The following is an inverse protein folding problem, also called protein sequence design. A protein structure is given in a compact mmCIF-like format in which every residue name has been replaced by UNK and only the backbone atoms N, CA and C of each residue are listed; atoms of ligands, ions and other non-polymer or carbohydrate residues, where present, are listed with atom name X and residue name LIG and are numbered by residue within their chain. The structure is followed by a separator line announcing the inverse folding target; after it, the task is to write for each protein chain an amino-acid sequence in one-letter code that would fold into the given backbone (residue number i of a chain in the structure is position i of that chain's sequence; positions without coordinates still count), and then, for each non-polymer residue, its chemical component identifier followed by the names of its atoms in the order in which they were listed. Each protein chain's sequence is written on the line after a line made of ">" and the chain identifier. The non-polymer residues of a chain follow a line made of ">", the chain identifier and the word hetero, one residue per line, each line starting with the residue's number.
data_IF_857299264580
#
_entry.id   IF_857299264580
#
_cell.length_a   1.000
_cell.length_b   1.000
_cell.length_c   1.000
_cell.angle_alpha   90.00
_cell.angle_beta   90.00
_cell.angle_gamma   90.00
#
_symmetry.space_group_name_H-M   'P 1'
#
loop_
_entity.id
_entity.type
_entity.pdbx_description
1 polymer ?
#
# COMPACT_ATOMS: atom_id res chain seq x y z
N UNK A 1 18.33 -29.98 27.13
CA UNK A 1 16.81 -29.79 27.96
C UNK A 1 16.09 -29.98 27.01
N UNK A 2 14.87 -31.00 27.34
CA UNK A 2 14.08 -31.21 26.95
C UNK A 2 12.53 -31.22 28.43
N UNK A 3 11.85 -31.02 27.08
CA UNK A 3 10.45 -30.83 27.92
C UNK A 3 10.17 -28.89 27.98
N UNK A 4 9.25 -28.44 29.18
CA UNK A 4 9.03 -27.12 29.34
C UNK A 4 10.11 -26.27 30.19
N UNK A 5 11.00 -25.24 29.91
CA UNK A 5 11.87 -24.81 31.12
C UNK A 5 12.20 -23.55 30.56
N UNK A 6 12.82 -22.74 31.09
CA UNK A 6 13.25 -21.59 31.34
C UNK A 6 14.95 -21.30 31.11
N UNK A 7 15.02 -20.73 29.94
CA UNK A 7 16.82 -20.60 30.15
C UNK A 7 17.56 -18.88 30.46
N UNK A 8 18.18 -19.15 30.99
CA UNK A 8 18.72 -17.26 30.67
C UNK A 8 20.21 -17.55 30.53
N UNK A 9 20.53 -16.96 29.27
CA UNK A 9 22.23 -17.36 28.89
C UNK A 9 22.56 -15.50 29.89
N UNK A 10 23.89 -16.00 29.75
CA UNK A 10 24.92 -14.87 30.65
C UNK A 10 24.57 -13.31 29.94
N UNK A 11 24.44 -13.29 28.78
CA UNK A 11 24.02 -12.08 28.21
C UNK A 11 22.99 -11.23 28.30
N UNK A 12 22.04 -12.17 29.35
CA UNK A 12 20.82 -11.69 29.46
C UNK A 12 19.77 -12.20 29.17
N UNK A 13 19.99 -12.98 27.06
CA UNK A 13 19.04 -13.10 26.45
C UNK A 13 18.17 -14.76 27.23
N UNK A 14 17.14 -14.78 27.09
CA UNK A 14 16.38 -15.68 28.22
C UNK A 14 15.00 -16.17 27.02
N UNK A 15 15.05 -17.95 27.11
CA UNK A 15 13.85 -18.63 26.53
C UNK A 15 13.11 -19.22 27.67
N UNK A 16 11.75 -18.88 27.39
CA UNK A 16 10.96 -19.57 27.89
C UNK A 16 9.72 -20.70 27.32
N UNK A 17 9.89 -21.79 26.97
CA UNK A 17 9.06 -22.47 26.32
C UNK A 17 9.26 -24.52 26.30
N UNK A 18 8.83 -24.91 25.14
CA UNK A 18 9.04 -26.26 24.94
C UNK A 18 10.55 -26.74 24.94
N UNK A 19 11.36 -27.69 24.60
CA UNK A 19 12.57 -27.89 24.46
C UNK A 19 12.18 -28.92 23.87
N UNK A 20 13.73 -29.35 23.16
CA UNK A 20 13.89 -30.93 22.10
C UNK A 20 15.54 -30.66 21.93
N UNK A 21 15.70 -31.89 22.85
CA UNK A 21 17.19 -31.87 22.31
C UNK A 21 18.06 -30.74 22.49
N UNK A 22 17.89 -29.45 23.61
CA UNK A 22 18.99 -28.79 23.70
C UNK A 22 18.24 -27.35 22.74
N UNK A 23 17.47 -28.12 21.79
CA UNK A 23 16.15 -26.78 20.93
C UNK A 23 15.07 -26.46 21.14
N UNK A 24 14.98 -24.81 20.72
CA UNK A 24 13.52 -24.71 21.07
C UNK A 24 12.49 -24.96 19.94
N UNK A 25 11.00 -25.96 20.95
CA UNK A 25 10.43 -26.16 19.92
C UNK A 25 8.91 -25.73 20.55
N UNK A 26 7.72 -26.29 19.72
CA UNK A 26 6.53 -25.98 20.15
C UNK A 26 6.13 -24.40 20.65
N UNK A 27 5.73 -24.36 21.31
CA UNK A 27 5.23 -22.81 22.23
C UNK A 27 6.46 -22.60 22.83
N UNK A 28 7.05 -20.77 22.78
CA UNK A 28 7.86 -20.45 23.58
C UNK A 28 7.72 -18.64 23.41
N UNK A 29 8.57 -18.33 24.29
CA UNK A 29 9.03 -16.57 24.63
C UNK A 29 10.59 -16.81 24.41
N UNK A 30 11.27 -16.20 23.45
CA UNK A 30 12.21 -15.62 23.21
C UNK A 30 12.53 -14.08 23.38
N UNK A 31 13.33 -13.38 24.86
CA UNK A 31 13.87 -12.18 24.82
C UNK A 31 15.64 -12.28 24.67
N UNK A 32 15.73 -11.06 23.51
CA UNK A 32 17.00 -10.80 23.34
C UNK A 32 17.64 -9.96 24.33
N UNK A 33 19.01 -9.98 24.80
CA UNK A 33 19.56 -9.17 25.26
C UNK A 33 19.82 -7.72 24.37
N UNK A 34 19.31 -7.66 23.02
CA UNK A 34 19.31 -6.10 22.85
C UNK A 34 17.49 -5.60 22.70
N UNK A 35 16.68 -6.40 23.57
CA UNK A 35 15.22 -6.10 23.87
C UNK A 35 14.05 -6.62 22.86
N UNK A 36 15.04 -7.45 21.86
CA UNK A 36 13.55 -7.92 21.00
C UNK A 36 12.98 -9.21 21.87
N UNK A 37 11.53 -9.24 21.50
CA UNK A 37 11.04 -10.53 21.91
C UNK A 37 10.31 -11.20 20.61
N UNK A 38 10.35 -12.32 20.50
CA UNK A 38 9.41 -12.91 19.97
C UNK A 38 8.48 -14.12 20.80
N UNK A 39 7.02 -14.20 20.87
CA UNK A 39 6.49 -15.30 21.36
C UNK A 39 5.37 -15.58 20.19
N UNK A 40 5.98 -16.93 20.40
CA UNK A 40 4.88 -17.88 19.11
C UNK A 40 5.85 -19.30 19.29
N UNK A 41 5.67 -19.81 18.13
CA UNK A 41 5.72 -20.96 17.36
C UNK A 41 6.95 -21.63 17.09
N UNK A 42 8.00 -22.51 17.61
CA UNK A 42 9.13 -22.82 17.05
C UNK A 42 9.60 -23.97 16.17
N UNK A 43 10.23 -24.14 16.03
CA UNK A 43 11.15 -25.68 15.20
C UNK A 43 12.40 -25.24 14.93
N UNK A 44 12.92 -26.26 15.46
CA UNK A 44 14.17 -26.79 15.65
C UNK A 44 15.47 -25.02 16.34
N UNK A 45 14.61 -24.20 17.00
CA UNK A 45 14.92 -23.15 17.24
C UNK A 45 14.76 -21.97 16.81
N UNK A 46 14.21 -22.13 15.40
CA UNK A 46 13.75 -21.06 14.50
C UNK A 46 11.92 -20.67 14.75
N UNK A 47 11.37 -19.79 14.30
CA UNK A 47 10.31 -19.12 14.23
C UNK A 47 10.08 -20.03 13.25
N UNK A 48 8.84 -20.85 13.50
CA UNK A 48 7.95 -21.71 12.44
C UNK A 48 6.94 -21.55 12.92
N UNK A 49 5.65 -21.54 12.09
CA UNK A 49 4.12 -21.06 12.37
C UNK A 49 3.72 -19.54 12.84
N UNK A 50 2.46 -19.66 13.96
CA UNK A 50 2.16 -18.28 14.28
C UNK A 50 2.91 -17.62 15.32
N UNK A 51 3.19 -16.56 15.06
CA UNK A 51 4.02 -15.31 16.11
C UNK A 51 3.97 -14.34 16.45
N UNK A 52 4.49 -13.72 17.45
CA UNK A 52 4.34 -11.88 17.90
C UNK A 52 5.59 -11.93 17.71
N UNK A 53 6.32 -10.93 16.60
CA UNK A 53 7.55 -10.14 16.68
C UNK A 53 7.87 -9.11 17.28
N UNK A 54 8.28 -9.24 18.72
CA UNK A 54 8.33 -7.34 19.08
C UNK A 54 9.80 -6.57 18.79
N UNK A 55 10.01 -5.86 18.31
CA UNK A 55 11.50 -5.25 18.23
C UNK A 55 11.45 -4.34 19.08
N UNK A 56 12.91 -4.27 19.71
CA UNK A 56 13.10 -3.31 20.80
C UNK A 56 13.33 -1.36 20.12
N UNK A 57 12.86 -1.59 18.81
CA UNK A 57 12.86 -0.23 17.90
C UNK A 57 10.68 0.45 18.19
N UNK A 58 10.28 -0.60 18.49
CA UNK A 58 8.90 -0.83 18.75
C UNK A 58 8.16 -1.37 17.41
N UNK A 59 8.52 -1.82 16.48
CA UNK A 59 8.04 -2.53 15.52
C UNK A 59 7.16 -3.75 15.76
N UNK A 60 6.11 -3.97 15.25
CA UNK A 60 5.93 -5.35 15.67
C UNK A 60 5.31 -5.78 14.62
N UNK A 61 5.18 -7.09 14.52
CA UNK A 61 4.54 -8.18 13.72
C UNK A 61 4.25 -9.66 14.23
N UNK A 62 2.23 -9.54 14.35
CA UNK A 62 1.85 -10.65 14.30
C UNK A 62 1.08 -11.50 13.15
N UNK A 63 1.95 -12.62 12.86
CA UNK A 63 1.92 -13.13 11.46
C UNK A 63 2.74 -14.79 11.52
N UNK A 64 2.29 -15.08 10.52
CA UNK A 64 3.21 -16.41 10.08
C UNK A 64 4.47 -16.52 9.56
N UNK A 65 5.32 -17.07 10.69
CA UNK A 65 6.97 -17.68 10.29
C UNK A 65 7.24 -19.25 9.49
N UNK A 66 7.76 -19.21 8.90
CA UNK A 66 8.65 -20.31 8.14
C UNK A 66 10.65 -19.63 8.19
N UNK A 67 10.76 -20.37 8.66
CA UNK A 67 12.64 -20.58 9.37
C UNK A 67 13.04 -18.98 9.36
N UNK A 68 12.58 -18.82 10.60
CA UNK A 68 12.76 -17.34 11.19
C UNK A 68 12.14 -15.99 9.96
N UNK A 69 11.85 -16.42 9.08
CA UNK A 69 11.08 -15.57 7.47
C UNK A 69 9.90 -15.49 8.00
N UNK A 70 9.24 -14.15 7.80
CA UNK A 70 8.13 -13.70 7.86
C UNK A 70 7.41 -14.03 6.63
N UNK A 71 5.96 -14.80 6.89
CA UNK A 71 5.48 -15.85 5.50
C UNK A 71 3.58 -16.03 5.59
N UNK A 72 2.90 -16.01 4.77
CA UNK A 72 1.53 -16.44 5.20
C UNK A 72 0.65 -14.83 5.22
N UNK A 73 0.06 -14.58 6.08
CA UNK A 73 -1.04 -13.65 6.65
C UNK A 73 -0.21 -13.17 7.91
N UNK A 74 -0.08 -11.83 7.91
CA UNK A 74 0.06 -10.98 9.03
C UNK A 74 -0.03 -9.82 8.56
N UNK A 75 -0.15 -8.99 10.38
CA UNK A 75 -0.07 -7.75 10.99
C UNK A 75 1.30 -7.16 10.68
N UNK A 76 1.74 -6.12 10.41
CA UNK A 76 2.85 -5.72 10.53
C UNK A 76 2.68 -4.12 11.35
N UNK A 77 2.60 -3.47 12.51
CA UNK A 77 2.59 -2.13 13.02
C UNK A 77 3.96 -1.34 13.44
N UNK A 78 4.52 -0.57 12.59
CA UNK A 78 5.43 0.67 12.46
C UNK A 78 5.26 1.88 13.75
N UNK A 79 6.33 2.34 14.45
CA UNK A 79 5.64 3.23 15.81
C UNK A 79 5.62 3.99 15.01
N UNK A 80 5.36 4.46 14.13
CA UNK A 80 4.69 5.67 13.30
C UNK A 80 3.33 5.94 13.62
N UNK A 81 2.63 4.58 13.50
CA UNK A 81 1.37 4.13 13.84
C UNK A 81 0.96 3.75 12.55
N UNK A 82 1.74 3.68 11.85
CA UNK A 82 1.31 2.91 10.38
C UNK A 82 1.02 1.61 10.65
N UNK A 83 -0.02 1.01 9.92
CA UNK A 83 -0.15 -0.28 9.91
C UNK A 83 -0.39 -1.37 9.08
N UNK A 84 0.18 -1.82 8.73
CA UNK A 84 0.00 -3.15 7.26
C UNK A 84 -0.95 -4.43 7.92
N UNK A 85 -1.74 -5.09 7.02
CA UNK A 85 -2.46 -6.34 6.91
C UNK A 85 -2.81 -7.05 5.91
N UNK A 86 -2.16 -7.97 5.23
CA UNK A 86 -2.03 -8.71 4.59
C UNK A 86 -0.74 -9.93 4.33
N UNK A 87 -0.93 -10.17 2.87
CA UNK A 87 0.07 -11.33 2.78
C UNK A 87 1.84 -11.27 2.46
N UNK A 88 2.38 -11.78 3.18
CA UNK A 88 3.71 -12.10 3.10
C UNK A 88 4.66 -12.62 2.78
N UNK A 89 5.38 -12.80 1.52
CA UNK A 89 6.26 -13.55 1.23
C UNK A 89 7.82 -13.23 0.92
N UNK A 90 8.93 -14.15 1.62
CA UNK A 90 9.85 -14.21 1.85
C UNK A 90 10.37 -12.83 2.75
N UNK A 91 9.27 -12.44 3.64
CA UNK A 91 9.89 -11.38 4.62
C UNK A 91 9.45 -9.94 3.89
N UNK A 92 8.18 -9.93 2.50
CA UNK A 92 8.38 -8.93 1.98
C UNK A 92 6.51 -8.60 2.04
N UNK A 93 5.53 -7.59 2.05
CA UNK A 93 4.99 -7.53 1.67
C UNK A 93 4.44 -7.94 -0.01
N UNK A 94 3.17 -8.47 -0.16
CA UNK A 94 3.43 -9.22 -1.50
C UNK A 94 1.86 -9.79 -1.73
N UNK A 95 0.99 -9.53 -2.66
CA UNK A 95 -0.26 -10.11 -2.63
C UNK A 95 -1.47 -8.91 -2.51
N UNK A 96 -2.30 -9.56 -1.77
CA UNK A 96 -2.99 -8.20 -1.04
C UNK A 96 -2.75 -8.05 -0.04
N UNK A 97 -3.12 -6.65 0.41
CA UNK A 97 -2.72 -6.20 1.62
C UNK A 97 -3.59 -4.77 1.85
N UNK A 98 -3.82 -4.44 3.00
CA UNK A 98 -4.40 -3.06 3.24
C UNK A 98 -3.38 -2.22 4.13
N UNK A 99 -2.89 -1.26 4.08
CA UNK A 99 -2.11 -0.50 4.69
C UNK A 99 -3.15 0.39 5.24
N UNK A 100 -3.10 1.02 6.56
CA UNK A 100 -2.99 2.58 7.17
C UNK A 100 -2.35 3.28 7.73
N UNK A 101 -2.36 4.24 7.19
CA UNK A 101 -1.46 5.40 7.41
C UNK A 101 -1.78 6.42 8.73
N UNK A 102 -0.83 6.68 9.86
CA UNK A 102 -0.92 7.18 10.74
C UNK A 102 -1.37 8.68 10.63
N UNK A 103 -1.63 8.91 9.60
CA UNK A 103 -1.98 10.33 8.80
C UNK A 103 -4.02 10.01 8.19
N UNK A 104 -4.18 8.87 9.01
CA UNK A 104 -5.53 8.89 8.73
C UNK A 104 -5.85 7.99 7.29
N UNK A 105 -5.04 8.25 6.39
CA UNK A 105 -4.82 7.97 4.77
C UNK A 105 -4.90 6.49 4.49
N UNK A 106 -4.94 5.41 3.28
CA UNK A 106 -5.08 3.81 3.37
C UNK A 106 -4.92 3.43 2.23
N UNK A 107 -4.12 2.26 1.82
CA UNK A 107 -4.03 2.10 0.44
C UNK A 107 -4.67 0.27 0.57
N UNK A 108 -5.69 -0.23 0.02
CA UNK A 108 -6.45 -1.33 -0.47
C UNK A 108 -5.85 -2.21 -1.67
N UNK A 109 -4.65 -3.25 -2.03
CA UNK A 109 -5.15 -3.36 -3.33
C UNK A 109 -3.31 -4.42 -3.25
N UNK A 110 -2.93 -4.79 -4.44
CA UNK A 110 -1.62 -5.57 -4.70
C UNK A 110 -0.56 -4.85 -4.38
N UNK A 111 0.19 -5.52 -3.86
CA UNK A 111 1.36 -5.47 -3.73
C UNK A 111 2.56 -6.08 -4.07
N UNK A 112 3.82 -5.69 -4.17
CA UNK A 112 4.74 -6.19 -4.81
C UNK A 112 5.92 -5.50 -4.01
N UNK A 113 6.86 -6.77 -3.76
CA UNK A 113 8.31 -6.35 -3.20
C UNK A 113 8.21 -5.30 -1.78
N UNK A 114 7.28 -4.99 -0.99
CA UNK A 114 6.95 -3.82 -0.25
C UNK A 114 6.30 -2.57 -0.77
N UNK A 115 5.93 -2.83 -2.22
CA UNK A 115 5.79 -1.63 -3.43
C UNK A 115 4.75 -1.70 -3.47
N UNK A 116 3.46 -0.99 -3.20
CA UNK A 116 1.79 -0.84 -3.56
C UNK A 116 2.46 -0.97 -5.61
N UNK A 117 1.71 -2.15 -6.13
CA UNK A 117 1.40 -2.32 -7.38
C UNK A 117 0.25 -2.88 -7.74
N UNK A 118 -0.10 -3.23 -9.22
CA UNK A 118 -1.27 -3.70 -9.67
C UNK A 118 -2.73 -2.57 -9.33
N UNK A 119 -3.47 -3.37 -9.29
CA UNK A 119 -4.40 -2.83 -8.97
C UNK A 119 -4.98 -2.36 -7.45
N UNK A 120 -4.87 -1.08 -7.25
CA UNK A 120 -5.96 -0.98 -5.68
C UNK A 120 -6.52 0.70 -5.78
N UNK A 121 -6.80 0.63 -4.31
CA UNK A 121 -7.58 1.91 -4.55
C UNK A 121 -6.96 2.83 -2.67
N UNK A 122 -6.34 3.98 -3.24
CA UNK A 122 -5.74 4.70 -2.44
C UNK A 122 -6.83 5.72 -1.44
N UNK A 123 -6.72 5.72 -0.73
CA UNK A 123 -7.55 6.97 0.30
C UNK A 123 -6.39 8.25 0.78
N UNK A 124 -6.32 9.23 0.70
CA UNK A 124 -5.39 10.25 1.61
C UNK A 124 -6.01 10.95 2.70
N UNK A 125 -5.37 11.37 3.52
CA UNK A 125 -6.10 12.50 4.83
C UNK A 125 -6.65 13.50 4.34
N UNK A 126 -6.71 14.34 2.76
CA UNK A 126 -7.42 15.22 2.81
C UNK A 126 -8.68 15.02 1.88
N UNK A 127 -8.79 13.17 2.06
CA UNK A 127 -10.47 12.84 1.12
C UNK A 127 -10.09 13.12 -0.02
N UNK A 128 -9.13 13.08 -0.57
CA UNK A 128 -8.64 12.63 -2.38
C UNK A 128 -8.69 10.83 -2.42
N UNK A 129 -8.89 10.78 -3.44
CA UNK A 129 -8.59 8.88 -3.51
C UNK A 129 -8.21 8.35 -4.96
N UNK A 130 -7.60 7.58 -5.25
CA UNK A 130 -7.54 6.98 -6.59
C UNK A 130 -7.99 5.36 -6.73
N UNK A 131 -8.03 5.16 -7.70
CA UNK A 131 -8.63 3.94 -7.53
C UNK A 131 -8.09 3.32 -9.34
N UNK A 132 -7.24 2.26 -9.70
CA UNK A 132 -6.35 1.92 -10.13
C UNK A 132 -5.80 1.47 -10.31
N UNK A 133 -4.93 1.52 -11.69
CA UNK A 133 -3.35 0.49 -11.50
C UNK A 133 -2.40 1.56 -10.71
N UNK A 134 -1.19 0.63 -10.27
CA UNK A 134 0.23 1.56 -10.08
C UNK A 134 0.79 0.68 -10.11
N UNK A 135 2.39 0.99 -10.16
CA UNK A 135 3.56 0.56 -10.60
C UNK A 135 4.45 0.84 -9.72
N UNK A 136 4.88 -0.10 -8.86
CA UNK A 136 6.44 0.36 -7.97
C UNK A 136 5.91 1.43 -7.11
N UNK A 137 4.59 1.77 -6.49
CA UNK A 137 4.29 2.87 -5.51
C UNK A 137 3.67 3.84 -6.35
N UNK A 138 3.82 4.08 -7.95
CA UNK A 138 3.28 4.97 -8.47
C UNK A 138 2.21 4.66 -9.10
N UNK A 139 1.00 5.97 -8.96
CA UNK A 139 0.08 5.80 -10.12
C UNK A 139 0.25 5.33 -11.84
N UNK A 140 -0.26 4.29 -12.22
CA UNK A 140 0.07 3.93 -13.64
C UNK A 140 -1.29 3.01 -14.33
N UNK A 141 -0.79 3.08 -15.75
CA UNK A 141 -1.87 2.59 -16.27
C UNK A 141 -3.44 3.26 -16.43
N UNK A 142 -4.82 2.63 -15.94
CA UNK A 142 -5.85 3.26 -15.99
C UNK A 142 -6.35 3.47 -14.70
N UNK A 143 -7.00 4.55 -14.26
CA UNK A 143 -7.73 4.99 -13.22
C UNK A 143 -8.00 5.94 -13.06
N UNK A 144 -8.79 6.01 -11.88
CA UNK A 144 -9.62 7.55 -11.73
C UNK A 144 -9.22 8.15 -10.24
N UNK A 145 -9.01 9.15 -10.25
CA UNK A 145 -8.51 9.89 -8.93
C UNK A 145 -9.62 10.81 -8.85
N UNK A 146 -10.17 11.50 -7.83
CA UNK A 146 -11.20 11.99 -7.24
C UNK A 146 -10.30 12.87 -6.16
N UNK A 147 -10.85 13.71 -5.99
CA UNK A 147 -10.86 14.96 -5.54
C UNK A 147 -12.10 16.11 -4.74
N UNK A 148 -11.98 17.04 -4.12
CA UNK A 148 -12.97 17.88 -3.75
C UNK A 148 -13.06 18.73 -4.87
N UNK A 149 -12.39 18.72 -5.93
CA UNK A 149 -12.71 19.68 -7.24
C UNK A 149 -13.50 19.14 -8.38
N UNK A 150 -13.16 17.65 -8.75
CA UNK A 150 -13.21 16.76 -9.74
C UNK A 150 -13.13 15.37 -9.45
N UNK A 151 -13.36 14.71 -10.55
CA UNK A 151 -13.31 13.25 -10.81
C UNK A 151 -12.06 13.27 -12.33
N UNK A 152 -10.60 13.48 -12.38
CA UNK A 152 -10.41 12.32 -13.81
C UNK A 152 -10.52 10.95 -13.57
N UNK A 153 -10.80 10.50 -15.04
CA UNK A 153 -10.66 9.04 -15.43
C UNK A 153 -9.66 9.13 -16.76
N UNK A 154 -8.97 8.53 -16.75
CA UNK A 154 -7.94 7.98 -17.78
C UNK A 154 -6.64 6.78 -17.93
N UNK A 155 -5.84 7.50 -18.51
CA UNK A 155 -4.05 7.24 -18.69
C UNK A 155 -3.52 7.62 -17.25
N UNK A 156 -2.49 6.70 -16.88
CA UNK A 156 -1.69 7.73 -15.61
C UNK A 156 -0.13 7.02 -16.39
N UNK A 157 0.70 7.56 -16.45
CA UNK A 157 2.37 6.88 -16.37
C UNK A 157 2.97 7.99 -15.60
N UNK A 158 3.93 7.06 -14.80
CA UNK A 158 4.67 7.92 -13.52
C UNK A 158 3.79 8.73 -12.49
N UNK A 159 2.67 8.59 -12.22
CA UNK A 159 1.96 9.67 -11.41
C UNK A 159 1.19 10.85 -12.67
N UNK A 160 1.47 10.92 -13.63
CA UNK A 160 0.54 11.78 -14.45
C UNK A 160 -0.13 11.50 -15.29
N UNK A 161 -1.02 12.10 -15.74
CA UNK A 161 -2.24 11.80 -16.81
C UNK A 161 -1.48 12.05 -17.74
N UNK A 162 -2.30 11.15 -18.73
CA UNK A 162 -1.49 10.92 -20.18
C UNK A 162 -2.62 10.66 -20.85
N UNK A 163 -2.63 10.67 -22.37
CA UNK A 163 -2.86 10.00 -23.69
C UNK A 163 -4.45 10.79 -23.37
N UNK A 164 -6.09 9.51 -23.76
CA UNK A 164 -6.76 10.10 -23.31
C UNK A 164 -7.55 9.74 -21.69
N UNK A 165 -8.52 10.62 -21.65
CA UNK A 165 -9.10 10.49 -20.42
C UNK A 165 -10.19 11.96 -19.93
N UNK A 166 -11.11 11.47 -19.28
CA UNK A 166 -12.35 12.70 -18.64
C UNK A 166 -11.63 13.14 -17.57
N UNK A 167 -11.88 14.37 -17.60
CA UNK A 167 -12.07 15.44 -16.04
C UNK A 167 -13.52 15.88 -15.97
N UNK A 168 -14.33 15.30 -14.81
CA UNK A 168 -15.44 16.04 -14.83
C UNK A 168 -15.25 16.59 -13.48
N UNK A 169 -15.68 18.05 -13.61
CA UNK A 169 -16.09 19.34 -12.39
C UNK A 169 -17.36 19.01 -11.19
N UNK A 170 -16.77 18.95 -10.27
CA UNK A 170 -17.60 19.43 -9.37
C UNK A 170 -18.66 20.81 -9.47
N UNK A 171 -18.34 21.26 -10.29
CA UNK A 171 -19.29 22.20 -10.77
C UNK A 171 -20.51 22.07 -11.59
N UNK A 172 -20.13 20.56 -12.20
CA UNK A 172 -20.72 20.01 -13.63
C UNK A 172 -20.18 20.19 -15.10
N UNK A 173 -20.70 19.85 -15.64
CA UNK A 173 -19.64 19.71 -16.91
C UNK A 173 -18.38 18.66 -16.92
N UNK A 174 -18.00 18.59 -18.33
CA UNK A 174 -16.70 18.00 -18.58
C UNK A 174 -15.93 17.64 -19.08
N UNK A 175 -14.51 17.76 -19.24
CA UNK A 175 -13.45 17.73 -20.32
C UNK A 175 -13.19 16.34 -20.85
N UNK A 176 -13.56 16.01 -22.03
CA UNK A 176 -13.06 14.72 -22.90
C UNK A 176 -11.89 14.52 -24.09
N UNK A 177 -11.21 14.74 -23.69
CA UNK A 177 -9.45 14.99 -24.76
C UNK A 177 -8.82 14.10 -24.32
N UNK A 178 -7.88 14.98 -24.60
CA UNK A 178 -6.01 14.69 -24.32
C UNK A 178 -5.37 15.30 -23.47
N UNK A 179 -4.34 14.39 -22.97
CA UNK A 179 -3.33 14.71 -21.76
C UNK A 179 -2.23 14.67 -21.88
N UNK A 180 -1.24 15.22 -21.33
CA UNK A 180 0.08 15.03 -22.19
C UNK A 180 0.60 15.64 -20.41
N UNK A 181 1.57 15.37 -19.80
CA UNK A 181 2.35 15.50 -18.57
C UNK A 181 1.49 16.27 -17.43
N UNK A 182 0.49 15.24 -17.23
CA UNK A 182 -0.72 16.19 -16.40
C UNK A 182 -1.60 17.24 -16.70
N UNK A 183 -1.34 17.75 -17.93
CA UNK A 183 -2.06 18.88 -18.80
C UNK A 183 -2.69 18.49 -20.04
N UNK A 184 -3.94 19.23 -20.68
CA UNK A 184 -4.52 19.12 -20.93
C UNK A 184 -3.78 19.53 -22.58
N UNK A 185 -4.09 18.37 -23.32
CA UNK A 185 -3.14 18.69 -24.67
C UNK A 185 -3.87 18.50 -25.66
N UNK A 186 -3.66 18.53 -27.43
CA UNK A 186 -4.38 17.82 -28.27
C UNK A 186 -5.70 18.94 -28.47
N UNK A 187 -6.44 17.97 -29.04
CA UNK A 187 -8.28 18.18 -29.06
C UNK A 187 -8.81 17.54 -28.05
N UNK A 188 -10.07 18.34 -27.74
CA UNK A 188 -10.82 17.49 -26.03
C UNK A 188 -12.15 18.33 -26.35
N UNK A 189 -13.35 17.79 -26.02
CA UNK A 189 -14.44 18.39 -25.68
C UNK A 189 -14.92 18.62 -24.67
N UNK A 190 -15.54 20.03 -24.73
CA UNK A 190 -15.70 20.68 -23.19
C UNK A 190 -17.09 20.53 -23.63
N UNK A 191 -17.97 19.86 -22.63
CA UNK A 191 -19.22 20.01 -22.17
C UNK A 191 -19.62 20.65 -20.77
N UNK A 192 -20.45 21.42 -21.05
CA UNK A 192 -21.04 22.50 -20.41
C UNK A 192 -22.01 21.93 -19.50
N UNK A 193 -22.34 22.25 -17.81
CA UNK A 193 -23.27 21.99 -17.54
C UNK A 193 -24.65 22.16 -17.91
N UNK A 194 -24.56 23.51 -19.06
CA UNK A 194 -26.00 23.91 -19.45
C UNK A 194 -26.04 23.01 -20.83
N UNK A 195 -25.52 22.21 -21.24
CA UNK A 195 -25.52 21.24 -22.33
C UNK A 195 -24.45 21.89 -23.46
N UNK A 196 -24.21 23.05 -23.25
CA UNK A 196 -23.05 23.52 -24.57
C UNK A 196 -21.76 22.58 -24.47
N UNK A 197 -21.79 22.22 -26.07
CA UNK A 197 -20.35 21.38 -26.35
C UNK A 197 -19.57 22.50 -27.01
N UNK A 198 -18.69 22.38 -26.56
CA UNK A 198 -17.00 23.07 -27.10
C UNK A 198 -16.16 22.29 -27.93
N UNK A 199 -15.53 22.23 -28.94
CA UNK A 199 -14.29 21.43 -29.38
C UNK A 199 -12.99 21.85 -28.95
N UNK A 200 -12.29 21.92 -28.09
CA UNK A 200 -11.20 22.78 -27.79
C UNK A 200 -9.52 22.04 -28.26
N UNK A 201 -8.97 23.29 -28.91
CA UNK A 201 -7.20 22.69 -28.92
C UNK A 201 -6.38 23.27 -27.54
N UNK A 202 -5.58 22.61 -27.33
CA UNK A 202 -5.04 22.54 -26.23
C UNK A 202 -3.09 22.64 -26.40
N UNK A 203 -2.22 23.24 -26.06
CA UNK A 203 -0.80 23.18 -25.94
C UNK A 203 0.06 23.49 -24.91
N UNK A 204 0.38 22.43 -24.27
CA UNK A 204 0.97 22.78 -22.85
C UNK A 204 -0.04 23.31 -21.99
N UNK A 205 -1.26 22.74 -21.61
CA UNK A 205 -2.35 23.23 -21.06
C UNK A 205 -2.73 24.50 -21.01
N UNK A 206 -2.53 25.34 -22.40
CA UNK A 206 -2.84 26.16 -22.46
C UNK A 206 -3.67 26.21 -23.93
N UNK A 207 -5.23 26.74 -23.82
CA UNK A 207 -6.07 26.98 -24.59
C UNK A 207 -5.65 27.63 -25.69
N UNK A 208 -5.46 27.21 -27.31
CA UNK A 208 -4.85 27.48 -28.62
C UNK A 208 -5.99 28.06 -29.08
N UNK A 209 -7.43 27.32 -28.98
CA UNK A 209 -8.05 27.63 -30.13
C UNK A 209 -9.89 27.00 -29.13
N UNK A 210 -10.98 27.28 -29.87
CA UNK A 210 -12.30 26.77 -28.88
C UNK A 210 -13.06 27.44 -30.27
N UNK A 211 -14.01 26.12 -30.89
CA UNK A 211 -15.28 26.21 -31.41
C UNK A 211 -16.81 25.33 -30.64
N UNK A 212 -17.57 26.58 -30.79
CA UNK A 212 -18.90 25.85 -30.15
C UNK A 212 -19.87 25.10 -31.55
N UNK A 213 -19.74 23.34 -30.68
CA UNK A 213 -20.64 22.95 -31.92
C UNK A 213 -22.02 22.75 -31.59
N UNK A 214 -22.97 23.06 -30.45
CA UNK A 214 -23.95 22.70 -29.92
C UNK A 214 -24.60 23.83 -29.03
N UNK A 215 -25.72 23.82 -28.89
CA UNK A 215 -26.09 24.31 -27.52
C UNK A 215 -27.44 23.65 -27.39
#
# INVERSE_FOLDING_TARGET
>A
MEGKGVKTDADGSSYDGDWQNDSFQGQGVRKSADGNEYKGSWQNSKKDGRGVFTWASGHQYDGEWKEDVRTGYGVYKWPSGDVFKGNWVAGKMEGKGIKTYADGGSYDGDWQNNYVHGYGLRKWANGSEYNGDWMSGERHGRGTHTSAEGKFTGEWVKGQQVGHGVYTYKTGGYFDGTWAGGKRHGTGHWHKADGTIMVQVWEEGRLVSAVTLMK
#
